data_IF_187688787210
#
_entry.id   IF_187688787210
#
_cell.length_a   1.000
_cell.length_b   1.000
_cell.length_c   1.000
_cell.angle_alpha   90.00
_cell.angle_beta   90.00
_cell.angle_gamma   90.00
#
_symmetry.space_group_name_H-M   'P 1'
#
loop_
_entity.id
_entity.type
_entity.pdbx_description
1 polymer ?
#
# COMPACT_ATOMS: atom_id res chain seq x y z
N UNK A 1 29.96 -58.61 50.22
CA UNK A 1 30.43 -57.36 49.69
C UNK A 1 29.84 -57.45 48.23
N UNK A 2 29.10 -57.02 47.69
CA UNK A 2 28.50 -56.62 46.26
C UNK A 2 28.83 -55.79 45.64
N UNK A 3 30.00 -56.08 45.04
CA UNK A 3 30.14 -54.54 44.16
C UNK A 3 29.45 -54.22 42.85
N UNK A 4 28.48 -53.30 42.86
CA UNK A 4 27.24 -52.64 42.35
C UNK A 4 28.35 -51.89 40.82
N UNK A 5 28.58 -52.16 39.81
CA UNK A 5 29.34 -51.76 38.78
C UNK A 5 27.76 -50.56 38.33
N UNK A 6 27.93 -49.41 38.48
CA UNK A 6 26.93 -48.35 37.54
C UNK A 6 27.59 -48.13 36.00
N UNK A 7 27.02 -48.17 35.61
CA UNK A 7 27.39 -48.20 33.54
C UNK A 7 27.04 -46.78 33.59
N UNK A 8 27.29 -45.81 33.55
CA UNK A 8 26.98 -44.38 32.79
C UNK A 8 26.39 -44.63 31.39
N UNK A 9 25.57 -43.89 30.44
CA UNK A 9 24.84 -44.24 29.57
C UNK A 9 25.20 -42.53 29.20
N UNK A 10 26.38 -42.17 28.25
CA UNK A 10 25.97 -41.10 27.67
C UNK A 10 25.41 -40.69 26.84
N UNK A 11 23.96 -39.77 26.56
CA UNK A 11 23.65 -39.75 25.43
C UNK A 11 24.41 -38.48 24.50
N UNK A 12 24.64 -38.50 23.34
CA UNK A 12 25.36 -37.83 22.27
C UNK A 12 24.29 -37.00 21.51
N UNK A 13 24.49 -35.66 21.79
CA UNK A 13 23.55 -34.94 21.31
C UNK A 13 23.77 -35.12 19.87
N UNK A 14 23.27 -35.60 18.63
CA UNK A 14 23.74 -34.96 17.37
C UNK A 14 23.04 -33.81 16.95
N UNK A 15 23.83 -32.93 16.85
CA UNK A 15 22.50 -31.39 16.57
C UNK A 15 22.38 -31.58 14.55
N UNK A 16 21.34 -31.99 14.61
CA UNK A 16 20.83 -32.27 13.02
C UNK A 16 20.59 -30.83 12.56
N UNK A 17 22.00 -30.96 11.83
CA UNK A 17 22.15 -29.19 10.99
C UNK A 17 21.56 -29.33 9.96
N UNK A 18 20.61 -30.37 9.35
CA UNK A 18 20.28 -30.22 7.75
C UNK A 18 18.64 -29.64 7.71
N UNK A 19 18.03 -28.50 8.81
CA UNK A 19 17.16 -27.96 8.70
C UNK A 19 17.42 -26.84 7.95
N UNK A 20 16.27 -27.03 6.45
CA UNK A 20 16.21 -26.02 5.45
C UNK A 20 16.63 -24.59 6.23
N UNK A 21 17.22 -23.50 5.97
CA UNK A 21 16.84 -22.27 6.55
C UNK A 21 15.92 -21.81 5.48
N UNK A 22 14.77 -21.24 6.23
CA UNK A 22 13.71 -20.24 5.07
C UNK A 22 14.68 -19.43 4.46
N UNK A 23 14.22 -19.20 3.23
CA UNK A 23 14.59 -18.30 2.38
C UNK A 23 14.21 -16.91 2.81
N UNK A 24 15.21 -16.19 3.02
CA UNK A 24 15.24 -14.18 3.30
C UNK A 24 14.55 -13.84 2.65
N UNK A 25 13.32 -13.29 3.73
CA UNK A 25 12.90 -12.15 2.84
C UNK A 25 13.15 -11.10 1.81
N UNK A 26 11.86 -10.43 0.94
CA UNK A 26 12.73 -9.17 -0.09
C UNK A 26 13.57 -8.59 0.86
N UNK A 27 14.26 -8.19 -0.09
CA UNK A 27 14.82 -6.49 0.52
C UNK A 27 14.63 -5.61 0.21
N UNK A 28 14.24 -4.36 0.81
CA UNK A 28 13.66 -3.18 0.38
C UNK A 28 14.71 -2.04 0.06
N UNK A 29 14.33 -1.53 -1.35
CA UNK A 29 15.50 -0.14 -1.89
C UNK A 29 15.87 0.89 -0.86
N UNK A 30 17.17 1.52 -0.94
CA UNK A 30 17.07 2.92 -0.15
C UNK A 30 15.64 3.40 -0.59
N UNK A 31 15.74 5.13 -0.35
CA UNK A 31 14.22 5.65 -1.18
C UNK A 31 14.16 6.45 -1.92
N UNK A 32 13.69 6.41 -2.59
CA UNK A 32 13.29 6.67 -4.28
C UNK A 32 12.80 8.17 -4.41
N UNK A 33 13.42 9.36 -4.98
CA UNK A 33 12.55 10.33 -4.86
C UNK A 33 11.54 10.45 -5.52
N UNK A 34 10.22 11.02 -5.21
CA UNK A 34 9.15 11.41 -6.10
C UNK A 34 9.69 13.18 -6.08
N UNK A 35 8.91 13.11 -7.33
CA UNK A 35 8.33 14.28 -8.17
C UNK A 35 7.20 14.41 -8.90
N UNK A 36 6.69 15.80 -8.49
CA UNK A 36 5.34 16.11 -9.04
C UNK A 36 4.54 15.93 -10.12
N UNK A 37 3.67 14.99 -10.50
CA UNK A 37 3.17 14.66 -11.93
C UNK A 37 4.08 13.66 -12.10
N UNK A 38 5.33 12.83 -11.68
CA UNK A 38 5.52 11.71 -12.00
C UNK A 38 4.82 10.78 -12.37
N UNK A 39 5.26 9.53 -13.23
CA UNK A 39 4.28 8.64 -13.14
C UNK A 39 4.99 7.15 -12.24
N UNK A 40 4.76 7.12 -11.42
CA UNK A 40 5.56 5.39 -10.69
C UNK A 40 5.02 3.93 -11.17
N UNK A 41 5.32 3.57 -11.98
CA UNK A 41 4.88 2.17 -12.66
C UNK A 41 4.85 2.41 -14.31
N UNK A 42 3.81 1.16 -14.07
CA UNK A 42 3.61 0.70 -15.68
C UNK A 42 1.86 0.93 -15.47
N UNK A 43 1.32 2.27 -16.52
CA UNK A 43 -0.18 3.00 -16.24
C UNK A 43 -1.13 1.68 -17.04
N UNK A 44 -2.02 1.44 -16.15
CA UNK A 44 -3.23 0.96 -16.68
C UNK A 44 -4.51 0.84 -16.34
N UNK A 45 -5.00 2.28 -15.69
CA UNK A 45 -6.06 2.77 -15.49
C UNK A 45 -5.91 4.26 -16.29
N UNK A 46 -7.92 4.46 -17.17
CA UNK A 46 -7.73 5.88 -17.00
C UNK A 46 -7.45 6.88 -16.00
N UNK A 47 -7.71 7.76 -15.64
CA UNK A 47 -7.51 9.01 -15.18
C UNK A 47 -9.18 8.98 -14.06
N UNK A 48 -8.68 9.01 -12.68
CA UNK A 48 -9.91 8.88 -11.55
C UNK A 48 -10.97 9.00 -11.82
N UNK A 49 -11.70 10.24 -12.17
CA UNK A 49 -12.61 11.34 -12.41
C UNK A 49 -13.95 10.09 -12.63
N UNK A 50 -13.66 9.21 -13.76
CA UNK A 50 -14.56 8.08 -14.37
C UNK A 50 -14.21 6.83 -14.21
N UNK A 51 -13.70 6.57 -13.20
CA UNK A 51 -12.98 5.55 -12.12
C UNK A 51 -13.66 5.37 -10.51
N UNK A 52 -13.93 6.23 -10.38
CA UNK A 52 -14.11 6.41 -8.76
C UNK A 52 -15.33 5.71 -8.07
N UNK A 53 -15.56 5.17 -7.34
CA UNK A 53 -16.89 4.87 -6.75
C UNK A 53 -18.02 5.32 -6.42
N UNK A 54 -17.25 6.47 -6.23
CA UNK A 54 -18.84 7.60 -5.38
C UNK A 54 -19.17 8.42 -6.39
N UNK A 55 -18.28 8.46 -7.67
CA UNK A 55 -18.56 9.65 -8.32
C UNK A 55 -19.62 11.24 -7.34
N UNK A 56 -19.34 11.73 -6.95
CA UNK A 56 -19.80 12.85 -6.55
C UNK A 56 -20.31 12.38 -4.90
N UNK A 57 -21.08 11.47 -5.16
CA UNK A 57 -21.96 10.77 -3.97
C UNK A 57 -20.97 10.53 -2.74
N UNK A 58 -21.52 9.95 -1.27
CA UNK A 58 -20.53 9.88 -0.60
C UNK A 58 -20.10 8.44 -0.47
N UNK A 59 -19.03 8.26 0.24
CA UNK A 59 -18.72 6.43 0.23
C UNK A 59 -18.40 6.65 0.98
N UNK A 60 -18.60 5.17 2.07
CA UNK A 60 -18.00 5.00 3.48
C UNK A 60 -18.31 6.06 4.21
N UNK A 61 -19.27 6.83 4.45
CA UNK A 61 -18.90 8.16 4.90
C UNK A 61 -17.87 9.45 4.94
N UNK A 62 -17.27 9.27 3.27
CA UNK A 62 -16.88 10.17 3.35
C UNK A 62 -16.76 10.94 1.84
N UNK A 63 -17.27 12.49 2.21
CA UNK A 63 -17.83 13.25 1.21
C UNK A 63 -17.21 13.69 0.04
N UNK A 64 -17.81 14.05 -1.12
CA UNK A 64 -16.51 14.63 -2.20
C UNK A 64 -16.98 16.14 -1.95
N UNK A 65 -16.57 17.06 -1.11
CA UNK A 65 -16.70 18.51 -1.20
C UNK A 65 -15.24 18.88 -1.28
N UNK A 66 -15.69 20.58 -0.89
CA UNK A 66 -14.45 21.56 -0.66
C UNK A 66 -14.11 22.08 0.23
N UNK A 67 -14.75 21.26 1.45
CA UNK A 67 -14.43 21.94 2.45
C UNK A 67 -12.60 21.83 2.98
N UNK A 68 -12.14 22.98 3.69
CA UNK A 68 -10.93 23.38 4.10
C UNK A 68 -10.15 22.15 5.26
N UNK A 69 -9.62 21.49 4.75
CA UNK A 69 -9.16 20.31 5.33
C UNK A 69 -8.53 20.61 7.20
N UNK A 70 -8.79 20.07 8.18
CA UNK A 70 -8.27 20.14 9.25
C UNK A 70 -6.93 19.09 9.59
N UNK A 71 -7.33 18.29 9.28
CA UNK A 71 -6.33 17.09 8.56
C UNK A 71 -6.02 16.78 7.57
N UNK A 72 -4.37 16.70 7.28
CA UNK A 72 -3.71 16.62 6.27
C UNK A 72 -2.65 15.55 6.31
N UNK A 73 -2.73 14.53 6.04
CA UNK A 73 -1.33 13.58 5.75
C UNK A 73 -1.06 13.06 4.12
N UNK A 74 -0.14 11.97 3.98
CA UNK A 74 -0.02 11.39 3.21
C UNK A 74 0.97 10.31 3.27
N UNK A 75 0.52 9.44 2.25
CA UNK A 75 0.50 7.67 2.04
C UNK A 75 1.23 7.39 1.02
N UNK A 76 1.93 6.49 1.07
CA UNK A 76 2.39 5.95 -0.43
C UNK A 76 1.90 5.05 -0.55
N UNK A 77 0.92 4.20 -1.98
CA UNK A 77 0.70 3.00 -2.12
C UNK A 77 1.36 2.30 -3.40
N UNK A 78 2.47 1.30 -3.58
CA UNK A 78 3.16 0.67 -4.10
C UNK A 78 2.10 -0.44 -4.53
N UNK A 79 1.66 -0.48 -5.84
CA UNK A 79 1.32 -1.99 -7.03
C UNK A 79 1.79 -2.74 -7.57
N UNK A 80 2.23 -3.87 -7.22
CA UNK A 80 3.35 -4.74 -8.40
C UNK A 80 2.46 -6.05 -8.76
N UNK A 81 1.89 -5.66 -9.53
CA UNK A 81 1.42 -7.56 -9.85
C UNK A 81 2.15 -8.04 -10.88
N UNK A 82 2.36 -9.15 -10.88
CA UNK A 82 3.07 -9.93 -12.12
C UNK A 82 4.29 -9.62 -11.86
N UNK A 83 4.99 -9.26 -11.11
CA UNK A 83 6.29 -8.84 -11.36
C UNK A 83 6.95 -7.36 -11.76
N UNK A 84 5.87 -6.42 -11.98
CA UNK A 84 6.08 -5.09 -12.38
C UNK A 84 5.00 -4.11 -11.42
N UNK A 85 5.83 -3.23 -11.34
CA UNK A 85 4.89 -2.04 -10.67
C UNK A 85 4.12 -1.47 -11.59
N UNK A 86 2.51 -1.57 -10.61
CA UNK A 86 1.80 -0.40 -11.48
C UNK A 86 1.66 0.77 -11.19
N UNK A 87 0.94 1.87 -11.67
CA UNK A 87 0.63 2.71 -11.35
C UNK A 87 -0.53 3.17 -10.96
N UNK A 88 -0.50 3.44 -9.89
CA UNK A 88 -1.54 4.33 -8.78
C UNK A 88 -2.33 5.22 -9.69
N UNK A 89 -3.48 5.61 -10.20
CA UNK A 89 -4.32 6.24 -10.93
C UNK A 89 -3.80 7.85 -10.73
N UNK A 90 -3.75 9.04 -11.19
CA UNK A 90 -4.18 10.00 -10.82
C UNK A 90 -5.71 10.42 -10.79
N UNK A 91 -6.19 11.35 -9.94
CA UNK A 91 -7.47 11.55 -9.90
C UNK A 91 -8.49 10.71 -9.50
N UNK A 92 -7.86 9.58 -8.81
CA UNK A 92 -8.83 8.86 -7.98
C UNK A 92 -9.42 9.74 -7.11
N UNK A 93 -10.33 9.93 -6.52
CA UNK A 93 -11.22 10.69 -5.51
C UNK A 93 -11.64 12.17 -5.69
N UNK A 94 -11.63 12.45 -6.97
CA UNK A 94 -11.24 13.86 -7.51
C UNK A 94 -12.46 14.14 -8.24
N UNK A 95 -13.64 14.67 -8.46
CA UNK A 95 -14.38 14.97 -8.83
C UNK A 95 -14.27 16.14 -10.19
N UNK A 96 -14.86 16.27 -11.53
CA UNK A 96 -14.27 17.16 -12.26
C UNK A 96 -12.97 17.96 -12.10
N UNK A 97 -12.12 16.47 -12.55
CA UNK A 97 -10.39 17.29 -12.33
C UNK A 97 -9.83 18.01 -13.43
N UNK A 98 -9.20 19.44 -13.43
CA UNK A 98 -8.48 20.13 -13.89
C UNK A 98 -6.56 19.52 -13.78
N UNK A 99 -6.65 18.91 -14.58
CA UNK A 99 -5.17 17.98 -14.79
C UNK A 99 -4.15 19.44 -15.55
N UNK A 100 -2.78 19.75 -15.26
CA UNK A 100 -1.86 20.18 -15.39
C UNK A 100 -0.19 19.34 -15.41
N UNK A 101 0.04 18.74 -16.53
CA UNK A 101 1.63 18.42 -16.27
C UNK A 101 1.35 16.83 -15.50
N UNK A 102 0.40 16.13 -15.40
CA UNK A 102 -0.29 15.27 -14.93
C UNK A 102 0.06 15.08 -13.28
N UNK A 103 -0.85 16.66 -13.30
CA UNK A 103 -0.82 16.98 -11.42
C UNK A 103 -2.67 17.89 -11.79
N UNK A 104 -3.30 17.42 -10.31
CA UNK A 104 -4.47 17.93 -10.49
C UNK A 104 -4.30 19.10 -9.75
N UNK A 105 -4.37 20.33 -10.43
CA UNK A 105 -4.64 21.56 -10.10
C UNK A 105 -5.42 22.12 -9.54
N UNK A 106 -6.75 21.45 -9.87
CA UNK A 106 -8.18 21.83 -9.03
C UNK A 106 -9.34 20.75 -9.55
N UNK A 107 -10.48 21.10 -8.90
CA UNK A 107 -11.19 20.35 -9.09
C UNK A 107 -12.91 20.48 -8.81
N UNK A 108 -13.70 20.30 -8.95
CA UNK A 108 -15.26 20.13 -8.46
C UNK A 108 -15.33 19.72 -7.45
N UNK A 109 -14.59 18.54 -6.69
CA UNK A 109 -14.98 18.52 -5.73
C UNK A 109 -13.60 17.11 -5.38
N UNK A 110 -13.52 16.91 -4.18
CA UNK A 110 -12.15 16.17 -3.73
C UNK A 110 -12.95 15.40 -2.57
N UNK A 111 -12.77 13.30 -2.74
CA UNK A 111 -13.30 13.26 -1.85
C UNK A 111 -11.73 13.30 -1.00
N UNK A 112 -11.94 12.97 0.97
CA UNK A 112 -10.84 13.23 1.68
C UNK A 112 -9.81 12.34 1.43
N UNK A 113 -9.88 11.23 0.73
CA UNK A 113 -8.93 10.06 0.47
C UNK A 113 -8.71 10.31 -1.04
N UNK A 114 -7.95 10.98 -2.08
CA UNK A 114 -7.68 11.20 -2.97
C UNK A 114 -5.79 10.93 -4.01
N UNK A 115 -5.73 11.07 -4.98
CA UNK A 115 -4.65 11.53 -5.99
C UNK A 115 -4.51 11.95 -6.26
N UNK A 116 -3.62 13.05 -6.84
CA UNK A 116 -3.05 14.72 -7.31
C UNK A 116 -3.02 14.05 -8.61
N UNK A 117 -1.64 13.01 -8.24
CA UNK A 117 -0.64 12.40 -9.61
C UNK A 117 -0.82 10.73 -9.95
N UNK A 118 0.19 9.95 -10.51
CA UNK A 118 0.13 8.68 -10.70
C UNK A 118 1.82 8.20 -10.16
N UNK A 119 1.89 9.19 -8.80
CA UNK A 119 3.25 8.51 -8.11
C UNK A 119 3.02 7.49 -7.12
N UNK A 120 1.80 7.58 -7.07
CA UNK A 120 0.82 6.44 -5.60
C UNK A 120 1.02 7.12 -4.29
N UNK A 121 0.55 8.52 -4.34
CA UNK A 121 1.02 9.11 -2.81
C UNK A 121 -0.38 9.35 -3.02
N UNK A 122 -1.53 9.23 -1.58
CA UNK A 122 -2.87 9.00 -1.10
C UNK A 122 -2.68 9.80 -0.32
N UNK A 123 -3.47 11.44 -0.57
CA UNK A 123 -3.54 12.47 0.18
C UNK A 123 -4.79 12.11 1.03
N UNK A 124 -4.82 12.64 2.22
CA UNK A 124 -5.93 12.40 3.28
C UNK A 124 -6.01 13.88 3.75
N UNK A 125 -7.01 14.46 3.10
CA UNK A 125 -7.40 15.10 3.62
C UNK A 125 -8.82 15.87 3.96
N UNK A 126 -9.36 16.07 5.49
CA UNK A 126 -10.49 15.63 5.68
C UNK A 126 -10.70 17.46 6.98
N UNK A 127 -11.72 17.43 6.87
CA UNK A 127 -12.44 18.35 7.70
C UNK A 127 -12.81 18.06 9.36
N UNK A 128 -12.13 17.00 9.66
CA UNK A 128 -12.34 16.21 10.66
C UNK A 128 -11.11 15.75 11.52
N UNK A 129 -10.50 15.13 12.09
CA UNK A 129 -9.42 14.30 12.88
C UNK A 129 -9.71 12.98 12.72
N UNK A 130 -9.84 12.20 12.11
CA UNK A 130 -9.89 10.78 12.19
C UNK A 130 -8.98 9.88 11.63
N UNK A 131 -9.06 8.69 11.92
CA UNK A 131 -8.35 7.56 11.40
C UNK A 131 -9.12 7.24 9.78
N UNK A 132 -8.35 7.45 8.89
CA UNK A 132 -9.12 6.91 7.64
C UNK A 132 -7.90 5.18 6.95
N UNK A 133 -8.46 4.45 6.25
CA UNK A 133 -8.14 3.08 5.89
C UNK A 133 -7.89 2.81 4.28
N UNK A 134 -6.93 1.96 3.95
CA UNK A 134 -6.91 1.64 2.77
C UNK A 134 -8.04 0.87 1.88
N UNK A 135 -8.82 0.35 3.15
CA UNK A 135 -10.52 -0.05 2.35
C UNK A 135 -10.97 0.93 1.84
N UNK A 136 -11.16 2.10 2.53
CA UNK A 136 -12.21 3.45 2.34
C UNK A 136 -11.56 3.85 1.15
N UNK A 137 -10.14 3.67 0.72
CA UNK A 137 -9.47 4.83 -0.45
C UNK A 137 -10.19 3.43 -1.82
N UNK A 138 -9.87 2.22 -1.62
CA UNK A 138 -10.31 0.99 -2.71
C UNK A 138 -11.63 1.56 -3.45
N UNK A 139 -12.70 1.79 -2.01
CA UNK A 139 -13.88 1.91 -1.90
C UNK A 139 -14.40 3.20 -2.93
N UNK A 140 -13.53 4.04 -2.88
CA UNK A 140 -13.15 5.78 -3.53
C UNK A 140 -12.76 5.51 -4.92
N UNK A 141 -12.48 4.53 -5.01
CA UNK A 141 -11.39 4.16 -6.03
C UNK A 141 -12.41 3.03 -6.92
N UNK A 142 -12.77 2.56 -6.33
CA UNK A 142 -14.18 1.53 -7.24
C UNK A 142 -13.93 0.17 -7.54
N UNK A 143 -12.41 -0.15 -7.34
CA UNK A 143 -11.83 -1.08 -7.33
C UNK A 143 -11.64 -1.85 -6.26
N UNK A 144 -11.69 -3.60 -6.68
CA UNK A 144 -11.30 -4.61 -5.55
C UNK A 144 -10.21 -4.68 -4.92
N UNK A 145 -10.36 -5.18 -3.77
CA UNK A 145 -9.55 -4.96 -2.23
C UNK A 145 -9.45 -6.32 -1.91
N UNK A 146 -8.85 -7.68 -1.80
CA UNK A 146 -8.77 -8.46 -1.22
C UNK A 146 -7.85 -9.28 -0.90
N UNK A 147 -7.65 -10.50 -0.12
CA UNK A 147 -6.12 -11.45 -0.29
C UNK A 147 -5.59 -12.43 -1.49
N UNK A 148 -7.08 -12.11 -2.75
CA UNK A 148 -7.19 -13.07 -3.98
C UNK A 148 -7.02 -11.97 -5.37
N UNK A 149 -7.22 -10.57 -5.08
CA UNK A 149 -7.90 -9.40 -5.93
C UNK A 149 -7.66 -8.05 -5.27
N UNK A 150 -6.33 -7.52 -5.92
CA UNK A 150 -5.66 -6.08 -6.20
C UNK A 150 -6.34 -5.15 -7.15
N UNK A 151 -7.28 -4.14 -7.40
CA UNK A 151 -7.50 -3.68 -8.50
C UNK A 151 -7.25 -4.19 -9.92
N UNK A 152 -8.18 -5.52 -10.02
CA UNK A 152 -8.73 -6.07 -11.21
C UNK A 152 -7.39 -7.03 -11.10
N UNK A 153 -6.09 -7.21 -10.35
CA UNK A 153 -5.53 -8.20 -10.55
C UNK A 153 -5.17 -9.42 -9.83
N UNK A 154 -5.58 -10.37 -10.54
CA UNK A 154 -5.82 -11.93 -9.84
C UNK A 154 -4.61 -12.72 -9.21
N UNK A 155 -4.55 -12.71 -8.21
CA UNK A 155 -3.60 -13.96 -7.66
C UNK A 155 -3.31 -13.78 -6.16
N UNK A 156 -2.86 -14.81 -5.40
CA UNK A 156 -1.94 -14.36 -4.03
C UNK A 156 -1.52 -13.91 -3.50
N UNK A 157 -2.11 -12.54 -2.65
CA UNK A 157 -1.85 -11.20 -2.14
C UNK A 157 -0.50 -10.96 -1.26
N UNK A 158 0.34 -11.12 -1.33
CA UNK A 158 1.28 -9.79 -0.10
C UNK A 158 1.19 -8.28 0.11
N UNK A 159 1.25 -8.30 1.70
CA UNK A 159 1.50 -6.88 1.75
C UNK A 159 2.33 -6.69 2.85
N UNK A 160 2.75 -5.16 2.70
CA UNK A 160 3.94 -5.21 3.53
C UNK A 160 3.60 -3.84 4.32
N UNK A 161 3.67 -3.74 5.20
CA UNK A 161 3.83 -2.01 5.71
C UNK A 161 4.83 -1.22 6.38
N UNK A 162 5.47 -0.08 6.08
CA UNK A 162 6.90 0.09 6.47
C UNK A 162 7.77 -0.93 6.78
N UNK A 163 8.07 -1.40 5.64
CA UNK A 163 8.53 -2.92 5.36
C UNK A 163 8.77 -4.15 6.35
N UNK A 164 7.54 -3.99 6.76
CA UNK A 164 7.16 -5.05 7.96
C UNK A 164 5.81 -5.78 7.13
N UNK A 165 5.78 -6.99 6.78
CA UNK A 165 4.87 -7.96 6.32
C UNK A 165 3.61 -7.88 7.22
N UNK A 166 2.70 -7.67 6.56
CA UNK A 166 1.23 -7.47 6.70
C UNK A 166 0.56 -8.96 6.78
N UNK A 167 -0.45 -9.34 8.01
CA UNK A 167 -0.74 -10.69 7.55
C UNK A 167 -2.56 -10.54 8.21
N UNK A 168 -2.93 -8.99 8.18
CA UNK A 168 -4.54 -8.92 8.73
C UNK A 168 -5.51 -8.47 7.54
N UNK A 169 -6.47 -7.95 7.46
CA UNK A 169 -7.40 -7.41 6.93
C UNK A 169 -6.93 -6.59 5.73
N UNK A 170 -6.43 -6.54 4.94
CA UNK A 170 -5.67 -5.61 3.77
C UNK A 170 -6.33 -4.36 4.02
N UNK A 171 -8.21 -4.39 4.31
CA UNK A 171 -9.13 -2.87 4.13
C UNK A 171 -9.04 -2.64 5.45
N UNK A 172 -8.52 -3.41 6.44
CA UNK A 172 -7.81 -2.42 7.67
C UNK A 172 -6.80 -1.96 8.08
N UNK A 173 -6.09 -1.51 6.83
CA UNK A 173 -4.73 -0.89 7.06
C UNK A 173 -5.12 0.58 7.33
N UNK A 174 -4.69 1.04 8.46
CA UNK A 174 -5.10 2.52 9.42
C UNK A 174 -4.13 2.90 8.38
N UNK A 175 -4.19 4.52 7.98
CA UNK A 175 -3.68 5.18 6.93
C UNK A 175 -2.69 5.81 8.45
N UNK A 176 -1.62 6.40 8.24
CA UNK A 176 -0.28 6.95 9.02
C UNK A 176 0.17 7.90 8.24
N UNK A 177 0.66 9.28 8.89
CA UNK A 177 1.74 9.87 8.47
C UNK A 177 2.69 9.47 7.34
N UNK A 178 3.12 9.58 6.36
CA UNK A 178 4.14 9.08 5.81
C UNK A 178 4.40 7.64 5.09
N UNK A 179 4.16 6.41 5.75
CA UNK A 179 3.35 5.63 5.51
C UNK A 179 3.45 5.06 3.96
N UNK A 180 4.24 3.59 4.65
CA UNK A 180 4.53 3.26 2.68
C UNK A 180 3.84 1.65 3.02
N UNK A 181 2.64 1.28 2.14
CA UNK A 181 1.84 0.39 1.85
C UNK A 181 2.65 -0.65 0.39
N UNK A 182 2.74 -1.57 0.34
CA UNK A 182 2.77 -2.44 -0.49
C UNK A 182 2.04 -3.42 -0.49
N UNK A 183 0.99 -3.32 -1.74
CA UNK A 183 0.19 -4.88 -2.23
C UNK A 183 1.25 -5.50 -3.07
N UNK A 184 1.09 -7.15 -3.09
CA UNK A 184 1.86 -7.52 -4.29
C UNK A 184 0.73 -8.43 -4.72
N UNK A 185 0.68 -9.03 -5.85
CA UNK A 185 -0.54 -9.94 -6.63
C UNK A 185 0.64 -10.75 -7.43
N UNK A 186 0.57 -12.02 -6.75
CA UNK A 186 1.63 -12.96 -7.16
C UNK A 186 3.05 -12.90 -6.68
N UNK A 187 4.04 -13.73 -7.56
CA UNK A 187 5.58 -13.84 -6.77
C UNK A 187 5.91 -12.36 -6.18
N UNK A 188 6.60 -12.47 -4.62
CA UNK A 188 6.98 -11.40 -3.96
C UNK A 188 8.40 -11.00 -5.44
N UNK A 189 9.00 -10.04 -5.45
CA UNK A 189 10.23 -9.69 -6.22
C UNK A 189 11.46 -9.92 -4.95
N UNK A 190 12.48 -9.67 -5.38
CA UNK A 190 13.72 -9.56 -4.69
C UNK A 190 14.11 -8.70 -3.71
N UNK A 191 13.76 -7.43 -4.73
CA UNK A 191 13.31 -6.15 -3.97
C UNK A 191 12.30 -5.36 -4.21
N UNK A 192 12.03 -5.20 -3.40
CA UNK A 192 10.55 -3.67 -3.06
C UNK A 192 10.96 -2.25 -2.93
N UNK A 193 10.64 -1.75 -4.04
CA UNK A 193 11.14 -0.30 -4.25
C UNK A 193 10.28 0.59 -2.60
N UNK A 194 10.81 1.57 -2.05
CA UNK A 194 10.47 2.49 -1.18
C UNK A 194 10.63 3.51 -1.35
N UNK A 195 10.10 4.78 -1.04
CA UNK A 195 9.65 6.24 -1.70
C UNK A 195 9.71 7.42 -0.51
N UNK A 196 10.62 8.45 -0.95
CA UNK A 196 10.75 9.29 -0.43
C UNK A 196 9.81 10.37 -1.03
N UNK A 197 8.78 10.75 0.38
CA UNK A 197 7.72 11.86 0.27
C UNK A 197 8.75 13.25 -0.54
N UNK A 198 7.86 13.84 -1.12
CA UNK A 198 8.02 15.51 -1.41
C UNK A 198 8.64 16.34 -0.09
N UNK A 199 9.17 17.43 -0.11
CA UNK A 199 9.87 17.70 1.15
C UNK A 199 8.78 18.73 1.93
N UNK A 200 7.53 19.11 0.65
CA UNK A 200 6.46 19.75 1.25
C UNK A 200 5.24 19.12 1.34
N UNK A 201 5.47 17.70 1.65
CA UNK A 201 4.61 16.81 2.22
C UNK A 201 4.42 16.39 3.47
#
# INVERSE_FOLDING_TARGET
MALAIVTSIAFACSSDSTRPVPPAGPKFSALLPIEAGQVIGAATYAAGDSSTGGQGAPVDGIACDTTTPIQHIHVHLTLIANGQQRAIPIAIGVGNPFILQNFVVAAGCYYWLHTHDATGIIHVEAPVATTFNLGQFFAIWGQPLSSSNVAGFTGSVTAYVDSTQYTGDLGAIDFQERQQITLIVGTVPDTIPLYAFPADY
#
